data_IF_517547536133
#
_entry.id   IF_517547536133
#
_cell.length_a   1.000
_cell.length_b   1.000
_cell.length_c   1.000
_cell.angle_alpha   90.00
_cell.angle_beta   90.00
_cell.angle_gamma   90.00
#
_symmetry.space_group_name_H-M   'P 1'
#
loop_
_entity.id
_entity.type
_entity.pdbx_description
1 polymer ?
#
# COMPACT_ATOMS: atom_id res chain seq x y z
N UNK A 1 -8.46 -2.31 11.86
CA UNK A 1 -8.49 -3.69 12.39
C UNK A 1 -8.99 -2.40 13.59
N UNK A 2 -9.72 -2.98 15.18
CA UNK A 2 -10.06 -2.60 16.18
C UNK A 2 -8.66 -2.16 16.84
N UNK A 3 -8.38 -1.57 18.06
CA UNK A 3 -8.08 -1.07 18.46
C UNK A 3 -7.21 -2.15 19.56
N UNK A 4 -5.57 -2.37 19.89
CA UNK A 4 -4.80 -3.29 20.46
C UNK A 4 -5.48 -3.04 21.96
N UNK A 5 -4.79 -4.05 22.94
CA UNK A 5 -5.83 -4.08 24.97
C UNK A 5 -5.16 -2.81 25.28
N UNK A 6 -3.91 -2.50 24.65
CA UNK A 6 -3.34 -1.16 24.83
C UNK A 6 -3.24 0.13 24.64
N UNK A 7 -4.51 0.18 23.46
CA UNK A 7 -5.12 1.23 22.98
C UNK A 7 -4.59 1.90 21.42
N UNK A 8 -3.22 0.82 21.02
CA UNK A 8 -2.89 1.21 19.89
C UNK A 8 -3.81 1.23 18.87
N UNK A 9 -4.19 1.97 18.10
CA UNK A 9 -5.25 2.10 16.68
C UNK A 9 -4.13 1.82 15.37
N UNK A 10 -5.07 0.64 14.54
CA UNK A 10 -4.59 0.31 13.65
C UNK A 10 -5.31 1.00 12.60
N UNK A 11 -4.89 2.07 12.00
CA UNK A 11 -5.65 2.63 10.88
C UNK A 11 -4.77 3.86 10.06
N UNK A 12 -5.15 3.84 8.80
CA UNK A 12 -4.93 4.97 7.95
C UNK A 12 -4.48 6.39 8.78
N UNK A 13 -3.41 7.15 9.38
CA UNK A 13 -3.76 8.59 9.46
C UNK A 13 -4.72 9.44 8.71
N UNK A 14 -5.44 10.53 9.05
CA UNK A 14 -5.89 11.16 8.23
C UNK A 14 -4.93 11.93 7.04
N UNK A 15 -3.87 12.91 8.01
CA UNK A 15 -2.96 13.11 7.00
C UNK A 15 -2.34 12.24 5.89
N UNK A 16 -2.40 11.22 5.89
CA UNK A 16 -2.07 10.39 4.86
C UNK A 16 -3.03 10.31 3.54
N UNK A 17 -4.75 10.56 4.50
CA UNK A 17 -5.52 10.06 3.18
C UNK A 17 -5.45 11.46 2.63
N UNK A 18 -5.02 12.55 3.36
CA UNK A 18 -5.02 13.85 2.40
C UNK A 18 -3.90 14.30 1.35
N UNK A 19 -3.17 13.06 1.68
CA UNK A 19 -1.90 13.36 0.79
C UNK A 19 -2.08 12.35 -0.15
N UNK A 20 -2.67 10.95 -0.06
CA UNK A 20 -2.55 10.19 -1.29
C UNK A 20 -4.37 10.74 -2.06
N UNK A 21 -4.93 11.58 -1.69
CA UNK A 21 -6.12 12.47 -2.26
C UNK A 21 -5.49 13.48 -3.01
N UNK A 22 -4.38 14.01 -2.64
CA UNK A 22 -3.91 15.48 -3.53
C UNK A 22 -2.71 14.66 -4.34
N UNK A 23 -2.13 13.91 -4.22
CA UNK A 23 -1.08 12.75 -5.04
C UNK A 23 -2.42 12.61 -6.10
N UNK A 24 -3.21 11.46 -6.49
CA UNK A 24 -4.11 11.32 -7.23
C UNK A 24 -4.60 12.20 -7.56
N UNK A 25 -5.23 13.71 -7.14
CA UNK A 25 -5.66 14.36 -8.08
C UNK A 25 -4.73 15.47 -8.63
N UNK A 26 -3.45 15.32 -8.63
CA UNK A 26 -2.04 16.15 -9.74
C UNK A 26 -2.51 15.22 -11.26
N UNK A 27 -2.73 14.12 -10.75
CA UNK A 27 -2.88 13.30 -12.49
C UNK A 27 -4.21 12.99 -12.80
N UNK A 28 -5.37 13.51 -12.10
CA UNK A 28 -6.23 13.96 -12.60
C UNK A 28 -7.41 12.80 -12.05
N UNK A 29 -6.92 11.90 -11.27
CA UNK A 29 -7.68 10.66 -10.72
C UNK A 29 -7.94 10.96 -9.67
N UNK A 30 -9.41 10.76 -8.95
CA UNK A 30 -9.93 10.66 -7.57
C UNK A 30 -10.00 9.35 -7.27
N UNK A 31 -9.23 9.86 -5.89
CA UNK A 31 -9.37 8.46 -4.96
C UNK A 31 -10.20 8.17 -4.14
N UNK A 32 -11.29 8.08 -4.44
CA UNK A 32 -12.13 7.45 -3.48
C UNK A 32 -11.73 6.47 -2.37
N UNK A 33 -11.99 6.60 -0.75
CA UNK A 33 -11.47 6.20 0.13
C UNK A 33 -12.73 5.45 0.83
N UNK A 34 -13.48 4.69 1.63
CA UNK A 34 -14.54 4.31 1.78
C UNK A 34 -13.77 3.73 3.29
N UNK A 35 -13.40 4.24 4.03
CA UNK A 35 -13.12 4.34 5.32
C UNK A 35 -14.19 4.57 6.13
N UNK A 36 -15.50 4.09 6.04
CA UNK A 36 -16.80 4.32 6.67
C UNK A 36 -17.79 5.66 6.97
N UNK A 37 -16.86 6.63 6.44
CA UNK A 37 -17.46 7.92 5.92
C UNK A 37 -19.03 7.78 4.87
N UNK A 38 -18.89 6.79 4.00
CA UNK A 38 -19.73 6.04 3.27
C UNK A 38 -20.88 5.23 3.60
N UNK A 39 -20.50 4.35 4.83
CA UNK A 39 -21.25 3.96 5.25
C UNK A 39 -21.40 2.63 5.36
N UNK A 40 -19.92 2.10 4.77
CA UNK A 40 -19.86 0.42 4.47
C UNK A 40 -18.40 -0.06 4.84
N UNK A 41 -17.93 0.43 6.00
CA UNK A 41 -16.77 -0.16 6.45
C UNK A 41 -16.93 -1.37 7.51
N UNK A 42 -15.95 -2.27 7.82
CA UNK A 42 -16.45 -3.49 8.76
C UNK A 42 -15.13 -3.50 9.65
N UNK A 43 -15.19 -3.29 10.83
CA UNK A 43 -14.48 -2.75 11.88
C UNK A 43 -13.51 -4.79 12.47
N UNK A 44 -12.39 -4.96 11.71
CA UNK A 44 -12.20 -6.23 11.77
C UNK A 44 -11.65 -6.33 13.04
N UNK A 45 -12.11 -7.36 13.93
CA UNK A 45 -11.50 -7.29 15.23
C UNK A 45 -9.97 -7.88 15.43
N UNK A 46 -9.49 -6.90 16.63
CA UNK A 46 -8.02 -7.38 17.25
C UNK A 46 -7.25 -8.44 16.75
N UNK A 47 -5.89 -8.65 16.36
CA UNK A 47 -5.33 -9.46 15.92
C UNK A 47 -3.69 -9.08 16.08
N UNK A 48 -3.26 -9.67 17.30
CA UNK A 48 -1.55 -9.17 17.75
C UNK A 48 -0.58 -9.54 16.49
N UNK A 49 -0.86 -10.89 15.85
CA UNK A 49 -0.11 -11.15 14.08
C UNK A 49 -1.51 -11.51 13.46
N UNK A 50 -1.32 -11.21 12.31
CA UNK A 50 -1.88 -11.86 10.75
C UNK A 50 -1.36 -11.85 9.72
N UNK A 51 -1.04 -13.35 9.30
CA UNK A 51 -0.23 -13.80 8.47
C UNK A 51 -1.14 -13.90 7.11
N UNK A 52 -0.56 -14.19 6.05
CA UNK A 52 -1.18 -14.79 4.70
C UNK A 52 -2.81 -15.11 5.00
N UNK A 53 -2.60 -16.45 5.27
CA UNK A 53 -3.97 -17.30 5.46
C UNK A 53 -5.00 -16.70 6.46
N UNK A 54 -5.09 -15.71 7.43
CA UNK A 54 -5.91 -14.75 7.67
C UNK A 54 -6.06 -14.11 7.15
N UNK A 55 -5.56 -13.26 6.53
CA UNK A 55 -5.34 -11.88 5.36
C UNK A 55 -6.71 -12.80 4.44
N UNK A 56 -6.03 -13.73 3.34
CA UNK A 56 -7.32 -14.62 2.57
C UNK A 56 -8.56 -15.18 2.96
N UNK A 57 -8.22 -16.29 3.79
CA UNK A 57 -9.21 -16.83 4.75
C UNK A 57 -10.28 -16.44 5.50
N UNK A 58 -9.72 -15.56 5.72
CA UNK A 58 -10.92 -14.76 6.83
C UNK A 58 -11.34 -13.76 6.97
N UNK A 59 -10.22 -12.52 7.09
CA UNK A 59 -10.26 -11.02 6.91
C UNK A 59 -10.55 -10.70 5.10
N UNK A 60 -10.47 -10.93 4.11
CA UNK A 60 -10.83 -11.00 3.00
C UNK A 60 -12.29 -11.56 2.72
N UNK A 61 -12.17 -12.81 3.08
CA UNK A 61 -13.46 -13.48 3.02
C UNK A 61 -14.94 -12.96 3.70
N UNK A 62 -14.70 -12.71 4.83
CA UNK A 62 -15.61 -12.36 5.84
C UNK A 62 -16.30 -11.17 5.41
N UNK A 63 -14.92 -9.80 5.37
CA UNK A 63 -15.21 -8.66 5.83
C UNK A 63 -15.17 -8.35 4.25
N UNK A 64 -14.63 -8.42 2.92
CA UNK A 64 -14.49 -8.05 1.62
C UNK A 64 -15.63 -8.32 1.07
N UNK A 65 -15.66 -10.20 0.89
CA UNK A 65 -16.53 -10.70 -0.10
C UNK A 65 -17.81 -11.11 1.21
N UNK A 66 -18.00 -10.16 2.22
CA UNK A 66 -19.08 -11.34 3.34
C UNK A 66 -19.48 -12.25 3.11
N UNK A 67 -18.43 -13.45 2.73
CA UNK A 67 -18.80 -14.67 2.70
C UNK A 67 -19.27 -15.06 1.01
N UNK A 68 -19.78 -14.32 0.62
CA UNK A 68 -19.65 -14.20 -1.10
C UNK A 68 -18.96 -14.27 -2.20
N UNK A 69 -18.38 -15.66 -2.79
CA UNK A 69 -17.72 -15.14 -3.64
C UNK A 69 -18.09 -14.61 -5.00
N UNK A 70 -19.51 -14.20 -5.22
CA UNK A 70 -19.87 -13.25 -6.32
C UNK A 70 -19.93 -11.95 -5.45
N UNK A 71 -19.57 -11.62 -4.39
CA UNK A 71 -19.78 -10.19 -3.95
C UNK A 71 -19.61 -9.22 -5.01
N UNK A 72 -20.66 -8.20 -5.31
CA UNK A 72 -20.52 -6.91 -6.21
C UNK A 72 -19.19 -6.50 -6.30
N UNK A 73 -18.29 -6.31 -5.12
CA UNK A 73 -17.38 -5.82 -4.82
C UNK A 73 -16.11 -6.13 -5.36
N UNK A 74 -15.98 -7.33 -5.71
CA UNK A 74 -15.11 -7.61 -6.66
C UNK A 74 -15.25 -6.83 -8.22
N UNK A 75 -14.05 -6.30 -8.95
CA UNK A 75 -13.97 -5.87 -10.23
C UNK A 75 -14.79 -4.06 -10.07
N UNK A 76 -14.85 -3.74 -8.48
CA UNK A 76 -15.10 -2.42 -8.18
C UNK A 76 -14.05 -1.98 -7.59
N UNK A 77 -13.81 -2.66 -6.50
CA UNK A 77 -12.81 -2.19 -5.30
C UNK A 77 -11.66 -2.59 -5.38
N UNK A 78 -10.55 -1.60 -4.82
CA UNK A 78 -9.47 -1.98 -4.31
C UNK A 78 -9.54 -2.20 -2.86
N UNK A 79 -8.94 -3.54 -2.40
CA UNK A 79 -9.02 -3.45 -1.15
C UNK A 79 -8.02 -3.39 0.08
N UNK A 80 -7.37 -2.37 0.78
CA UNK A 80 -6.44 -1.59 1.70
C UNK A 80 -6.99 -2.15 2.98
N UNK A 81 -5.81 -3.32 3.49
CA UNK A 81 -6.37 -3.63 5.23
C UNK A 81 -5.06 -3.08 5.89
N UNK A 82 -5.40 -2.19 6.62
CA UNK A 82 -4.71 -1.71 7.90
C UNK A 82 -4.34 -3.02 9.20
N UNK A 83 -3.88 -3.38 9.23
CA UNK A 83 -3.53 -4.05 10.59
C UNK A 83 -2.37 -4.28 11.64
N UNK A 84 -2.69 -4.30 13.00
CA UNK A 84 -1.94 -4.27 13.73
C UNK A 84 -0.14 -4.30 13.75
N UNK A 85 0.20 -6.07 13.32
CA UNK A 85 1.15 -6.53 13.00
C UNK A 85 1.05 -7.85 12.23
N UNK A 86 1.71 -7.75 10.51
CA UNK A 86 1.94 -9.00 10.32
C UNK A 86 3.02 -9.54 9.93
N UNK A 87 3.09 -10.46 8.77
CA UNK A 87 4.89 -10.55 8.73
C UNK A 87 5.70 -10.00 7.96
N UNK A 88 5.21 -9.17 7.15
CA UNK A 88 5.69 -7.83 6.32
C UNK A 88 4.80 -6.27 6.55
N UNK A 89 5.55 -4.99 6.61
CA UNK A 89 5.23 -3.96 6.47
C UNK A 89 4.19 -3.77 6.05
N UNK A 90 4.44 -3.87 4.55
CA UNK A 90 2.94 -4.26 3.81
C UNK A 90 3.32 -5.44 2.89
N UNK A 91 2.34 -5.93 2.22
CA UNK A 91 2.14 -6.45 0.82
C UNK A 91 0.91 -6.97 0.39
N UNK A 92 0.93 -7.33 -1.26
CA UNK A 92 -0.14 -7.61 -1.92
C UNK A 92 -0.63 -9.02 -1.43
N UNK A 93 -1.66 -9.72 -1.33
CA UNK A 93 -2.08 -10.42 -0.94
C UNK A 93 -3.33 -10.65 -1.85
N UNK A 94 -3.60 -10.51 -2.21
CA UNK A 94 -4.50 -10.72 -3.78
C UNK A 94 -3.95 -9.54 -4.78
N UNK A 95 -4.22 -9.56 -5.84
CA UNK A 95 -4.64 -8.87 -7.47
C UNK A 95 -5.50 -7.40 -6.72
N UNK A 96 -6.52 -7.90 -6.50
CA UNK A 96 -7.38 -6.66 -5.54
C UNK A 96 -6.88 -5.98 -4.33
N UNK A 97 -6.26 -6.79 -3.46
CA UNK A 97 -6.14 -6.26 -1.85
C UNK A 97 -4.39 -6.40 -1.71
N UNK A 98 -4.18 -5.48 -0.54
CA UNK A 98 -3.02 -5.58 0.00
C UNK A 98 -2.94 -5.01 1.77
N UNK A 99 -2.34 -5.08 2.89
CA UNK A 99 -2.04 -5.17 3.83
C UNK A 99 -1.02 -3.89 4.33
N UNK A 100 -1.35 -3.31 4.74
CA UNK A 100 -0.23 -2.41 5.79
C UNK A 100 0.08 -2.58 7.38
N UNK A 101 1.27 -3.00 7.94
CA UNK A 101 1.25 -3.12 9.60
C UNK A 101 1.80 -1.76 10.16
N UNK A 102 0.55 -1.47 10.47
CA UNK A 102 1.00 0.08 11.53
C UNK A 102 1.55 -0.02 12.76
N UNK A 103 2.11 -1.19 13.40
CA UNK A 103 2.56 -0.96 14.90
C UNK A 103 4.39 -0.81 14.25
N UNK A 104 4.98 -1.82 13.09
CA UNK A 104 5.99 -1.77 12.45
C UNK A 104 6.66 -0.50 11.91
N UNK A 105 5.28 0.14 11.17
CA UNK A 105 5.34 1.54 10.50
C UNK A 105 5.66 3.15 11.70
N UNK A 106 4.98 2.43 12.68
CA UNK A 106 5.21 3.25 13.95
C UNK A 106 6.45 3.52 14.78
N UNK A 107 7.02 2.24 14.61
CA UNK A 107 7.94 1.90 15.06
C UNK A 107 9.10 2.14 14.54
N UNK A 108 9.70 2.73 12.92
CA UNK A 108 10.50 2.56 12.11
C UNK A 108 11.14 4.04 12.37
N UNK A 109 12.17 3.54 13.28
CA UNK A 109 13.23 4.66 13.52
C UNK A 109 13.87 5.21 12.63
N UNK A 110 14.11 4.90 11.34
CA UNK A 110 14.61 6.14 10.22
C UNK A 110 13.70 7.49 10.31
N UNK A 111 12.78 7.76 10.59
CA UNK A 111 12.57 8.71 10.42
C UNK A 111 11.87 9.09 11.57
N UNK A 112 12.13 10.65 11.98
CA UNK A 112 11.61 11.40 13.02
C UNK A 112 10.01 11.60 12.97
N UNK A 113 9.78 11.47 14.27
CA UNK A 113 8.11 11.24 14.85
C UNK A 113 7.58 12.56 14.66
N UNK A 114 7.58 12.98 13.94
CA UNK A 114 6.62 14.21 13.67
C UNK A 114 5.00 13.78 13.11
N UNK A 115 4.12 13.97 13.25
CA UNK A 115 2.75 13.65 12.62
C UNK A 115 3.09 13.93 11.02
N UNK A 116 3.25 14.70 10.33
CA UNK A 116 3.82 14.80 9.15
C UNK A 116 4.49 13.77 8.30
N UNK A 117 5.35 13.52 8.98
CA UNK A 117 6.73 12.03 9.03
C UNK A 117 5.68 10.53 9.09
N UNK A 118 5.05 10.68 10.04
CA UNK A 118 3.85 9.23 10.31
C UNK A 118 2.69 9.35 8.79
N UNK A 119 2.44 10.74 8.83
CA UNK A 119 1.01 10.47 7.54
C UNK A 119 2.16 10.28 5.94
N UNK A 120 3.70 10.28 6.20
CA UNK A 120 4.03 10.22 4.85
C UNK A 120 4.65 9.02 5.09
N UNK A 121 4.99 8.39 6.12
CA UNK A 121 5.19 6.80 6.15
C UNK A 121 3.93 5.83 5.53
N UNK A 122 2.87 6.37 6.33
CA UNK A 122 1.43 5.39 6.21
C UNK A 122 1.35 5.51 4.59
N UNK A 123 0.96 6.79 4.39
CA UNK A 123 0.86 7.07 3.09
C UNK A 123 1.58 6.30 1.79
N UNK A 124 2.65 6.49 2.16
CA UNK A 124 3.90 6.14 1.13
C UNK A 124 3.48 4.32 1.47
N UNK A 125 3.66 3.31 2.00
CA UNK A 125 3.58 2.32 3.00
C UNK A 125 2.36 1.77 1.91
N UNK A 126 0.95 2.73 2.65
CA UNK A 126 -0.69 2.67 1.94
C UNK A 126 -0.10 2.19 -0.11
N UNK A 127 0.31 3.36 -0.36
CA UNK A 127 0.69 3.61 -1.79
C UNK A 127 1.14 2.84 -2.50
N UNK A 128 2.34 2.52 -2.28
CA UNK A 128 3.38 1.26 -2.26
C UNK A 128 2.24 0.14 -2.68
N UNK A 129 1.85 -1.00 -1.69
CA UNK A 129 1.06 -2.12 -1.53
C UNK A 129 -0.43 -1.83 -2.82
N UNK A 130 -1.19 -0.44 -2.55
CA UNK A 130 -1.85 -0.17 -4.14
C UNK A 130 -1.34 -0.31 -5.14
N UNK A 131 0.11 0.24 -5.50
CA UNK A 131 0.63 0.36 -6.50
C UNK A 131 0.73 -1.43 -7.37
N UNK A 132 0.81 -2.19 -6.70
CA UNK A 132 1.16 -3.66 -6.74
C UNK A 132 0.13 -3.93 -7.69
N UNK A 133 -1.70 -3.36 -6.95
CA UNK A 133 -2.64 -3.94 -7.17
C UNK A 133 -3.49 -2.95 -8.43
N UNK A 134 -2.83 -1.97 -9.28
CA UNK A 134 -2.46 -2.00 -10.53
C UNK A 134 -1.76 -2.33 -11.24
N UNK A 135 -1.05 -3.45 -11.35
CA UNK A 135 0.02 -4.38 -11.90
C UNK A 135 0.91 -3.50 -11.90
N UNK A 136 1.62 -2.72 -10.96
CA UNK A 136 2.86 -2.47 -10.87
C UNK A 136 3.69 -3.59 -10.25
N UNK A 137 4.18 -3.84 -11.83
CA UNK A 137 5.76 -4.85 -11.63
C UNK A 137 6.73 -3.80 -11.27
N UNK A 138 7.50 -4.21 -10.52
CA UNK A 138 8.65 -2.82 -10.27
C UNK A 138 10.06 -3.64 -11.28
N UNK A 139 9.91 -3.08 -12.55
CA UNK A 139 11.12 -2.91 -13.32
C UNK A 139 12.59 -3.06 -12.86
N UNK A 140 12.56 -2.25 -11.64
CA UNK A 140 13.75 -1.94 -10.85
C UNK A 140 13.27 -1.32 -9.68
N UNK A 141 14.45 -1.52 -8.78
CA UNK A 141 14.68 -0.43 -7.20
C UNK A 141 13.71 -0.86 -6.21
N UNK A 142 12.90 -2.28 -6.17
CA UNK A 142 12.09 -3.19 -5.80
C UNK A 142 12.94 -4.59 -5.00
N UNK A 143 13.97 -4.41 -5.12
CA UNK A 143 14.95 -5.33 -4.28
C UNK A 143 15.71 -4.82 -3.32
N UNK A 144 16.00 -5.66 -2.24
CA UNK A 144 17.15 -5.48 -1.54
C UNK A 144 18.10 -5.10 -0.89
N UNK A 145 19.00 -4.81 -2.49
CA UNK A 145 20.34 -3.93 -3.16
C UNK A 145 19.76 -2.79 -3.18
N UNK A 146 18.65 -1.99 -3.04
CA UNK A 146 18.00 -0.58 -3.45
C UNK A 146 17.96 0.25 -2.16
N UNK A 147 17.40 -0.23 -1.03
CA UNK A 147 17.47 0.17 -0.17
C UNK A 147 18.26 1.56 0.73
N UNK A 148 19.41 1.42 0.35
CA UNK A 148 20.66 2.05 0.97
C UNK A 148 21.72 3.16 -0.32
N UNK A 149 21.91 4.16 0.16
CA UNK A 149 23.35 4.66 -0.68
C UNK A 149 24.13 4.01 -0.39
N UNK A 150 25.08 3.27 0.03
CA UNK A 150 26.17 2.41 -0.04
C UNK A 150 26.25 1.18 -1.15
N UNK A 151 24.56 0.89 -1.51
CA UNK A 151 23.91 -0.31 -2.27
C UNK A 151 23.94 -0.12 -3.53
N UNK A 152 24.66 -0.87 -4.61
CA UNK A 152 24.63 -0.61 -6.24
C UNK A 152 22.99 -0.54 -6.78
N UNK A 153 22.63 -0.92 -6.13
CA UNK A 153 21.41 -1.38 -6.55
C UNK A 153 20.54 -0.04 -6.55
N UNK A 154 20.99 0.83 -5.37
CA UNK A 154 20.32 2.10 -4.74
C UNK A 154 20.91 3.36 -6.13
N UNK A 155 22.62 3.26 -6.28
CA UNK A 155 22.69 4.19 -7.45
C UNK A 155 21.96 4.07 -9.09
N UNK A 156 21.73 2.67 -9.34
CA UNK A 156 20.88 2.83 -10.56
C UNK A 156 19.79 2.68 -10.85
N UNK A 157 19.16 2.80 -9.31
CA UNK A 157 17.41 3.05 -9.43
C UNK A 157 17.25 4.45 -8.88
N UNK A 158 18.43 5.61 -8.19
CA UNK A 158 18.29 6.45 -7.59
C UNK A 158 17.08 7.33 -8.73
N UNK A 159 17.19 7.55 -9.97
CA UNK A 159 16.24 8.27 -11.23
C UNK A 159 14.95 7.72 -10.58
N UNK A 160 14.20 7.04 -10.03
CA UNK A 160 13.27 6.05 -10.43
C UNK A 160 12.65 6.79 -9.07
N UNK A 161 12.42 8.11 -9.03
CA UNK A 161 11.35 8.76 -7.53
C UNK A 161 10.39 8.54 -7.35
N UNK A 162 10.31 7.18 -6.76
CA UNK A 162 8.58 6.72 -7.14
C UNK A 162 8.65 6.00 -5.73
N UNK A 163 7.47 6.08 -4.68
CA UNK A 163 7.21 4.91 -3.43
C UNK A 163 7.24 3.98 -3.84
N UNK A 164 7.49 3.33 -5.36
CA UNK A 164 7.73 1.80 -5.48
C UNK A 164 9.15 1.53 -5.48
N UNK A 165 9.95 2.39 -5.50
CA UNK A 165 11.38 2.13 -5.47
C UNK A 165 11.70 2.27 -3.92
N UNK A 166 12.38 1.10 -3.75
CA UNK A 166 12.68 0.47 -1.96
C UNK A 166 13.48 2.02 -1.34
N UNK A 167 14.47 2.37 -2.24
CA UNK A 167 14.91 3.73 -2.12
C UNK A 167 14.49 5.16 -1.27
N UNK A 168 13.27 5.13 -1.53
CA UNK A 168 12.46 6.37 -1.83
C UNK A 168 11.21 5.70 -0.68
N UNK A 169 10.76 4.56 -0.64
CA UNK A 169 9.65 4.05 -0.09
C UNK A 169 9.68 4.63 1.67
N UNK A 170 8.83 4.65 2.18
CA UNK A 170 8.34 5.34 3.60
C UNK A 170 8.96 7.36 3.65
N UNK A 171 9.62 7.67 2.02
CA UNK A 171 9.91 9.11 2.34
C UNK A 171 9.18 10.11 1.60
N UNK A 172 8.09 9.16 0.62
CA UNK A 172 7.54 10.10 -0.34
C UNK A 172 6.08 9.52 -0.40
N UNK A 173 5.11 9.96 -1.14
CA UNK A 173 3.94 9.53 -1.41
C UNK A 173 3.82 10.42 -3.15
N UNK A 174 4.29 9.58 -3.75
CA UNK A 174 3.75 9.81 -5.28
C UNK A 174 4.59 8.43 -6.06
N UNK A 175 3.71 8.35 -7.41
CA UNK A 175 4.76 7.28 -8.33
C UNK A 175 5.36 8.22 -9.09
N UNK A 176 6.42 7.60 -9.91
CA UNK A 176 7.36 8.15 -10.70
C UNK A 176 7.06 9.02 -12.19
N UNK A 177 7.05 9.74 -12.80
CA UNK A 177 6.43 10.93 -13.80
C UNK A 177 7.47 10.22 -15.06
N UNK A 178 8.32 9.52 -14.83
CA UNK A 178 9.18 9.08 -15.60
C UNK A 178 10.13 10.63 -16.41
N UNK A 179 10.75 11.36 -15.81
CA UNK A 179 10.84 12.33 -15.95
C UNK A 179 12.42 12.71 -15.88
N UNK A 180 13.03 11.71 -15.11
CA UNK A 180 14.62 11.72 -14.61
C UNK A 180 15.55 10.95 -15.95
N UNK A 181 15.15 10.11 -16.99
CA UNK A 181 15.97 9.83 -17.81
C UNK A 181 16.35 8.10 -17.34
N UNK A 182 17.25 7.82 -17.68
CA UNK A 182 17.39 6.33 -17.80
C UNK A 182 17.11 5.91 -16.94
N UNK A 183 16.56 4.76 -16.27
CA UNK A 183 16.08 4.12 -15.23
C UNK A 183 14.88 4.68 -13.83
N UNK A 184 14.45 5.62 -14.88
CA UNK A 184 13.24 6.45 -14.39
C UNK A 184 11.63 5.99 -15.43
N UNK A 185 10.81 5.23 -14.80
CA UNK A 185 9.75 4.68 -15.41
C UNK A 185 8.44 5.89 -14.63
N UNK A 186 8.11 6.26 -16.02
CA UNK A 186 6.70 6.61 -15.87
C UNK A 186 5.35 5.96 -15.54
N UNK A 187 5.31 6.06 -13.92
CA UNK A 187 4.11 4.83 -13.46
C UNK A 187 2.91 5.75 -13.71
N UNK A 188 3.10 6.55 -13.62
CA UNK A 188 1.20 7.49 -14.27
C UNK A 188 1.12 6.94 -15.41
N UNK A 189 1.89 6.26 -16.70
CA UNK A 189 1.59 6.37 -17.81
C UNK A 189 0.30 4.86 -18.15
N UNK A 190 -0.86 5.35 -19.30
CA UNK A 190 -1.77 4.18 -19.07
C UNK A 190 -1.41 2.61 -19.80
N UNK A 191 0.41 2.55 -19.92
CA UNK A 191 0.59 1.47 -20.32
C UNK A 191 1.21 0.86 -18.82
N UNK A 192 1.07 1.42 -17.98
CA UNK A 192 1.40 0.81 -16.36
C UNK A 192 0.65 0.92 -15.68
N UNK A 193 -0.56 2.10 -15.63
CA UNK A 193 -1.35 2.40 -14.16
C UNK A 193 -2.93 1.71 -15.09
N UNK A 194 -3.17 0.55 -14.42
CA UNK A 194 -4.76 0.06 -15.21
C UNK A 194 -4.92 0.25 -13.76
N UNK A 195 -6.10 0.73 -13.44
CA UNK A 195 -7.25 1.24 -12.33
C UNK A 195 -7.93 0.18 -12.75
N UNK A 196 -8.23 0.00 -13.87
CA UNK A 196 -9.12 -1.25 -13.72
C UNK A 196 -8.33 -3.02 -14.01
N UNK A 197 -7.51 -3.08 -13.18
CA UNK A 197 -6.63 -4.23 -13.23
C UNK A 197 -7.74 -4.78 -11.73
N UNK A 198 -8.76 -5.71 -12.19
CA UNK A 198 -9.33 -6.82 -11.14
C UNK A 198 -9.29 -8.35 -11.44
N UNK A 199 -7.81 -8.26 -12.16
CA UNK A 199 -7.69 -9.60 -12.23
C UNK A 199 -7.64 -10.54 -10.86
N UNK A 200 -8.33 -11.65 -10.90
CA UNK A 200 -8.32 -12.89 -9.41
C UNK A 200 -7.06 -13.74 -9.57
N UNK A 201 -6.15 -13.39 -10.29
CA UNK A 201 -5.02 -14.57 -10.98
C UNK A 201 -3.71 -14.49 -10.07
N UNK A 202 -3.29 -13.39 -9.00
CA UNK A 202 -2.03 -13.65 -8.52
C UNK A 202 -2.27 -14.57 -7.05
N UNK A 203 -1.64 -15.56 -7.17
CA UNK A 203 -1.57 -16.04 -5.75
C UNK A 203 0.14 -15.75 -6.06
N UNK A 204 0.46 -15.45 -5.02
CA UNK A 204 2.13 -15.02 -5.01
C UNK A 204 2.35 -16.74 -3.89
N UNK A 205 3.30 -17.52 -5.18
CA UNK A 205 3.82 -18.74 -5.24
C UNK A 205 5.15 -18.44 -4.37
N UNK A 206 5.64 -17.65 -3.20
CA UNK A 206 6.80 -17.71 -2.95
C UNK A 206 6.36 -18.28 -1.05
#
# INVERSE_FOLDING_TARGET
>A
MAPSPDGFESKLPEGSKELLRTVFNRRNVVWHLDDGSMGGYDVIPFQSLVNNSILNQNIYWNYFLHKDAKNWRLGVFHYGVVVYRADFPGYGFRSNAWQISAYPLEQNKTIPKTSTKRDIVFGSAYMHECGHTFDFNPIGGHDRDSYYPWQLGWWKWRPYISCMNYGYIYLMIDYSDGSRGKYDFNDWSPDRLDLTYFQTGWVDDD
#
